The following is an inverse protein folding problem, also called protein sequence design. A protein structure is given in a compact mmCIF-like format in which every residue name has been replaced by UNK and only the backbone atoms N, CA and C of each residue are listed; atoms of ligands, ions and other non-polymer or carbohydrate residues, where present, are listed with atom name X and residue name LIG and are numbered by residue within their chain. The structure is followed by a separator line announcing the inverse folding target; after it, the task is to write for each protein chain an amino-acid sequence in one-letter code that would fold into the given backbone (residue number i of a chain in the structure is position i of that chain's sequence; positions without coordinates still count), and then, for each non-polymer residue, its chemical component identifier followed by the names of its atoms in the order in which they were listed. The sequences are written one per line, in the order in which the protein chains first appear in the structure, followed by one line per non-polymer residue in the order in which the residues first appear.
data_IF_816612651065
#
_entry.id   IF_816612651065
#
_cell.length_a   1.000
_cell.length_b   1.000
_cell.length_c   1.000
_cell.angle_alpha   90.00
_cell.angle_beta   90.00
_cell.angle_gamma   90.00
#
_symmetry.space_group_name_H-M   'P 1'
#
loop_
_entity.id
_entity.type
_entity.pdbx_description
1 polymer ?
#
# COMPACT_ATOMS: atom_id res chain seq x y z
N UNK A 1 -7.65 15.41 7.70
CA UNK A 1 -7.07 14.79 6.48
C UNK A 1 -5.99 15.72 5.71
N UNK A 2 -6.37 16.96 5.96
CA UNK A 2 -5.43 18.12 5.42
C UNK A 2 -4.05 17.93 6.12
N UNK A 3 -4.09 18.04 7.68
CA UNK A 3 -2.64 17.28 8.13
C UNK A 3 -2.02 16.22 7.79
N UNK A 4 -2.82 15.00 7.76
CA UNK A 4 -2.40 13.14 6.90
C UNK A 4 -2.26 13.91 5.99
N UNK A 5 -2.52 14.31 4.44
CA UNK A 5 -1.57 14.31 3.61
C UNK A 5 -0.68 15.59 3.63
N UNK A 6 -0.92 16.99 4.09
CA UNK A 6 0.02 17.74 3.73
C UNK A 6 1.42 17.21 5.02
N UNK A 7 1.70 16.74 5.63
CA UNK A 7 2.07 16.36 6.98
C UNK A 7 2.69 15.15 6.83
N UNK A 8 2.18 14.03 6.52
CA UNK A 8 2.23 12.73 6.93
C UNK A 8 2.73 11.83 5.81
N UNK A 9 1.94 11.73 4.34
CA UNK A 9 1.79 11.13 3.56
C UNK A 9 3.39 11.34 3.11
N UNK A 10 4.30 12.38 2.36
CA UNK A 10 5.24 12.47 1.94
C UNK A 10 6.57 11.85 2.85
N UNK A 11 6.15 11.77 3.76
CA UNK A 11 7.27 11.45 4.87
C UNK A 11 7.52 10.02 4.13
N UNK A 12 8.90 9.46 4.43
CA UNK A 12 9.23 8.15 4.25
C UNK A 12 9.26 7.32 5.27
N UNK A 13 9.01 7.34 6.88
CA UNK A 13 8.47 6.87 7.54
C UNK A 13 10.28 5.71 8.24
N UNK A 14 11.06 6.65 7.84
CA UNK A 14 12.04 5.40 8.38
C UNK A 14 12.47 5.86 9.28
N UNK A 15 11.73 7.00 10.35
CA UNK A 15 12.23 6.76 11.97
C UNK A 15 11.30 7.46 12.58
N UNK A 16 10.89 6.99 13.75
CA UNK A 16 9.70 7.87 14.54
C UNK A 16 10.20 9.17 14.78
N UNK A 17 11.28 9.78 15.07
CA UNK A 17 11.09 11.24 14.60
C UNK A 17 10.99 12.21 14.14
N UNK A 18 10.77 11.79 12.78
CA UNK A 18 10.24 12.34 11.59
C UNK A 18 8.54 13.03 12.15
N UNK A 19 8.05 11.81 13.17
CA UNK A 19 7.09 12.30 13.26
C UNK A 19 6.61 13.23 14.75
N UNK A 20 7.77 13.71 15.08
CA UNK A 20 7.70 14.54 16.76
C UNK A 20 8.48 15.95 16.38
N UNK A 21 7.07 16.55 15.70
CA UNK A 21 6.75 17.67 15.67
C UNK A 21 5.51 18.33 16.03
N UNK A 22 5.54 19.18 16.47
CA UNK A 22 4.31 20.52 16.95
C UNK A 22 3.03 20.08 16.24
N UNK A 23 3.20 20.31 15.00
CA UNK A 23 2.11 20.17 14.07
C UNK A 23 1.75 18.34 13.85
N UNK A 24 2.23 17.36 13.79
CA UNK A 24 1.91 16.27 13.92
C UNK A 24 1.31 15.91 15.58
N UNK A 25 2.08 16.51 16.72
CA UNK A 25 1.97 16.15 18.05
C UNK A 25 0.46 16.85 17.91
N UNK A 26 -0.30 18.23 17.86
CA UNK A 26 -1.09 18.88 17.51
C UNK A 26 -2.36 18.00 16.37
N UNK A 27 -1.94 17.03 15.49
CA UNK A 27 -2.90 16.33 14.74
C UNK A 27 -3.08 15.41 15.12
N UNK A 28 -2.21 14.78 16.08
CA UNK A 28 -2.24 13.43 16.60
C UNK A 28 -3.49 13.25 17.89
N UNK A 29 -3.59 14.46 18.66
CA UNK A 29 -4.51 14.86 20.05
C UNK A 29 -6.06 15.46 19.59
N UNK A 30 -5.95 16.14 17.70
CA UNK A 30 -7.10 16.69 17.60
C UNK A 30 -7.81 15.41 16.61
N UNK A 31 -6.99 14.76 16.19
CA UNK A 31 -8.01 13.42 15.65
C UNK A 31 -8.46 11.98 16.08
N UNK A 32 -8.74 12.58 17.25
CA UNK A 32 -8.79 11.71 18.28
C UNK A 32 -8.63 9.99 18.19
N UNK A 33 -7.41 9.76 17.60
CA UNK A 33 -6.44 8.59 17.07
C UNK A 33 -6.69 7.48 18.08
N UNK A 34 -6.73 7.66 19.47
CA UNK A 34 -7.21 6.78 20.48
C UNK A 34 -8.26 6.01 20.63
N UNK A 35 -9.16 6.71 19.83
CA UNK A 35 -10.84 6.80 20.19
C UNK A 35 -10.75 5.55 19.01
N UNK A 36 -12.12 4.79 18.79
CA UNK A 36 -12.99 3.84 18.03
C UNK A 36 -13.17 4.55 16.90
N UNK A 37 -13.56 4.56 15.58
CA UNK A 37 -14.69 5.26 14.79
C UNK A 37 -15.65 5.25 15.18
N UNK A 38 -16.41 3.80 15.66
CA UNK A 38 -17.91 3.79 16.25
C UNK A 38 -18.04 5.01 17.37
N UNK A 39 -16.98 4.92 18.43
CA UNK A 39 -16.98 6.05 20.03
C UNK A 39 -17.52 7.63 19.12
N UNK A 40 -16.66 7.41 18.01
CA UNK A 40 -15.97 9.04 17.47
C UNK A 40 -17.82 9.44 16.62
N UNK A 41 -17.81 8.35 15.83
CA UNK A 41 -19.38 8.91 15.13
C UNK A 41 -20.60 8.99 15.94
N UNK A 42 -20.65 8.31 17.15
CA UNK A 42 -21.78 8.39 18.18
C UNK A 42 -21.46 10.31 18.80
N UNK A 43 -20.64 10.93 18.93
CA UNK A 43 -20.10 11.76 19.62
C UNK A 43 -20.93 12.63 19.12
N UNK A 44 -20.97 12.66 17.77
CA UNK A 44 -21.98 13.86 16.85
C UNK A 44 -23.58 13.49 16.00
N UNK A 45 -23.55 12.08 16.14
CA UNK A 45 -24.91 11.49 15.49
C UNK A 45 -25.57 10.24 16.47
N UNK A 46 -26.81 10.48 16.54
CA UNK A 46 -27.99 9.67 17.29
C UNK A 46 -28.53 8.58 16.35
N UNK A 47 -28.71 8.75 15.15
CA UNK A 47 -29.49 8.05 13.95
C UNK A 47 -28.44 7.07 13.80
N UNK A 48 -28.53 5.89 14.30
CA UNK A 48 -28.38 4.93 13.34
C UNK A 48 -28.40 4.27 12.28
N UNK A 49 -29.00 4.90 11.14
CA UNK A 49 -28.70 4.92 10.10
C UNK A 49 -27.61 5.77 9.11
N UNK A 50 -27.57 7.32 9.89
CA UNK A 50 -26.51 7.87 9.61
C UNK A 50 -24.76 7.12 9.42
N UNK A 51 -25.14 6.74 11.40
CA UNK A 51 -24.14 6.04 12.18
C UNK A 51 -23.44 5.08 11.11
N UNK A 52 -24.22 4.23 10.09
CA UNK A 52 -23.97 3.01 10.07
C UNK A 52 -23.46 3.22 8.33
N UNK A 53 -24.07 4.25 7.58
CA UNK A 53 -23.54 5.08 6.50
C UNK A 53 -22.31 5.35 6.92
N UNK A 54 -21.78 5.76 8.13
CA UNK A 54 -20.68 6.93 8.18
C UNK A 54 -19.06 5.89 8.47
N UNK A 55 -19.93 4.36 8.73
CA UNK A 55 -18.93 3.33 9.38
C UNK A 55 -18.86 2.74 8.17
N UNK A 56 -19.79 2.76 7.23
CA UNK A 56 -19.44 1.54 5.76
C UNK A 56 -18.11 1.61 5.39
N UNK A 57 -17.61 2.47 5.15
CA UNK A 57 -15.63 2.85 4.63
C UNK A 57 -14.79 2.00 5.37
N UNK A 58 -15.26 1.29 6.30
CA UNK A 58 -14.10 0.73 7.45
C UNK A 58 -14.58 -0.73 6.66
N UNK A 59 -15.38 -1.27 6.24
CA UNK A 59 -15.42 -2.67 5.65
C UNK A 59 -14.32 -2.82 4.76
N UNK A 60 -13.65 -1.69 3.47
CA UNK A 60 -12.55 -1.92 2.96
C UNK A 60 -11.56 -2.38 3.46
N UNK A 61 -11.44 -2.54 5.11
CA UNK A 61 -10.13 -2.49 5.70
C UNK A 61 -10.52 -4.06 6.63
N UNK A 62 -11.50 -4.89 5.97
CA UNK A 62 -11.67 -6.05 6.72
C UNK A 62 -11.76 -6.27 8.15
N UNK A 63 -12.56 -5.00 8.78
CA UNK A 63 -12.45 -4.39 10.15
C UNK A 63 -13.76 -3.99 10.71
N UNK A 64 -13.86 -3.85 11.71
CA UNK A 64 -14.98 -3.63 12.71
C UNK A 64 -14.47 -2.24 12.85
N UNK A 65 -15.85 -1.16 13.02
CA UNK A 65 -15.68 0.43 13.62
C UNK A 65 -15.13 0.62 14.86
N UNK A 66 -15.94 -0.70 15.87
CA UNK A 66 -15.47 -1.01 17.42
C UNK A 66 -13.74 -1.22 17.30
N UNK A 67 -13.07 -1.39 16.72
CA UNK A 67 -11.80 -2.16 16.56
C UNK A 67 -11.14 -1.29 15.93
N UNK A 68 -10.95 -0.42 15.00
CA UNK A 68 -10.54 0.78 13.97
C UNK A 68 -10.96 2.34 14.42
N UNK A 69 -9.08 2.54 14.63
CA UNK A 69 -8.79 4.01 14.78
C UNK A 69 -10.25 5.44 14.43
N UNK A 70 -10.16 6.14 15.39
CA UNK A 70 -10.91 7.35 14.87
C UNK A 70 -10.29 7.93 13.31
N UNK A 71 -9.05 8.17 13.44
CA UNK A 71 -8.42 8.15 12.14
C UNK A 71 -9.22 7.97 11.08
N UNK A 72 -9.30 7.00 10.98
CA UNK A 72 -10.36 6.12 9.51
C UNK A 72 -11.56 7.16 8.68
N UNK A 73 -11.98 7.91 9.81
CA UNK A 73 -12.90 8.99 9.61
C UNK A 73 -12.24 9.74 8.80
N UNK A 74 -11.17 9.85 8.22
CA UNK A 74 -10.40 10.43 6.72
C UNK A 74 -10.89 10.01 5.49
N UNK A 75 -11.50 8.65 5.59
CA UNK A 75 -11.86 7.92 4.41
C UNK A 75 -13.65 8.68 4.05
N UNK A 76 -14.17 8.87 4.85
CA UNK A 76 -15.37 9.66 4.97
C UNK A 76 -15.32 10.96 4.26
N UNK A 77 -14.28 11.49 4.38
CA UNK A 77 -14.08 12.96 4.02
C UNK A 77 -14.13 13.17 2.69
N UNK A 78 -12.39 11.87 1.98
CA UNK A 78 -11.90 11.68 1.16
C UNK A 78 -13.60 11.15 0.04
N UNK A 79 -14.56 10.69 0.36
CA UNK A 79 -15.82 10.27 -0.02
C UNK A 79 -16.75 11.10 -0.29
N UNK A 80 -17.31 11.58 0.97
CA UNK A 80 -18.01 13.10 0.61
C UNK A 80 -17.59 14.00 -0.09
N UNK A 81 -16.49 14.45 0.51
CA UNK A 81 -15.72 15.92 0.02
C UNK A 81 -15.07 16.07 -1.04
N UNK A 82 -14.49 15.19 -1.17
CA UNK A 82 -13.37 14.90 -2.93
C UNK A 82 -14.22 14.12 -3.94
N UNK A 83 -15.12 13.06 -3.56
CA UNK A 83 -16.18 12.61 -4.85
C UNK A 83 -15.43 11.18 -4.74
N UNK A 84 -16.57 10.02 -5.11
CA UNK A 84 -15.61 9.14 -6.00
C UNK A 84 -15.78 9.03 -7.21
N UNK A 85 -14.57 8.94 -8.10
CA UNK A 85 -14.80 8.79 -9.49
C UNK A 85 -14.31 7.65 -10.26
N UNK A 86 -14.92 7.33 -11.45
CA UNK A 86 -14.59 6.10 -11.70
C UNK A 86 -14.48 6.47 -13.54
N UNK A 87 -13.64 6.23 -13.49
CA UNK A 87 -13.26 6.68 -15.12
C UNK A 87 -13.77 5.78 -16.24
N UNK A 88 -13.92 7.11 -17.54
CA UNK A 88 -14.55 6.62 -18.24
C UNK A 88 -13.73 5.41 -19.36
N UNK A 89 -14.70 4.56 -19.25
CA UNK A 89 -14.51 3.13 -20.43
C UNK A 89 -13.85 1.59 -19.18
N UNK A 90 -13.84 2.21 -17.99
CA UNK A 90 -13.97 1.06 -16.49
C UNK A 90 -12.69 1.30 -16.46
N UNK A 91 -12.39 0.48 -15.19
CA UNK A 91 -10.82 1.09 -14.23
C UNK A 91 -9.77 0.34 -15.00
N UNK A 92 -9.58 -0.60 -16.23
CA UNK A 92 -8.77 -0.77 -16.83
C UNK A 92 -8.20 0.25 -17.42
N UNK A 93 -8.76 1.63 -17.69
CA UNK A 93 -7.83 2.34 -18.39
C UNK A 93 -7.07 3.22 -17.49
N UNK A 94 -7.64 3.01 -16.51
CA UNK A 94 -6.06 3.87 -15.51
C UNK A 94 -4.50 2.87 -15.82
N UNK A 95 -4.84 1.46 -16.03
CA UNK A 95 -3.53 0.80 -16.36
C UNK A 95 -3.11 0.66 -18.06
N UNK A 96 -4.04 0.89 -18.57
CA UNK A 96 -3.60 1.41 -20.11
C UNK A 96 -3.02 3.02 -19.67
N UNK A 97 -3.21 3.47 -19.50
CA UNK A 97 -2.77 5.00 -19.21
C UNK A 97 -1.48 4.74 -18.50
N UNK A 98 -1.48 4.24 -17.77
CA UNK A 98 0.23 4.27 -16.52
C UNK A 98 1.04 3.00 -17.84
N UNK A 99 0.62 2.53 -18.44
CA UNK A 99 1.57 1.85 -19.25
C UNK A 99 1.97 2.58 -20.77
N UNK A 100 0.74 3.05 -21.14
CA UNK A 100 1.33 4.31 -22.04
C UNK A 100 1.90 5.32 -21.36
N UNK A 101 2.41 5.92 -20.22
CA UNK A 101 3.30 6.99 -19.90
C UNK A 101 4.61 6.00 -19.81
N UNK A 102 4.23 4.91 -19.11
CA UNK A 102 5.64 4.48 -18.77
C UNK A 102 6.61 4.28 -20.63
N UNK A 103 5.79 3.90 -21.34
CA UNK A 103 6.36 3.22 -23.03
C UNK A 103 7.05 4.64 -23.36
N UNK A 104 6.15 5.48 -23.31
CA UNK A 104 6.10 7.05 -23.61
C UNK A 104 7.82 7.49 -22.82
N UNK A 105 8.22 6.56 -21.62
CA UNK A 105 9.28 7.17 -20.81
C UNK A 105 10.22 6.10 -21.05
N UNK A 106 10.18 5.20 -22.00
CA UNK A 106 10.83 4.17 -22.39
C UNK A 106 11.04 3.07 -21.40
N UNK A 107 10.20 2.81 -21.07
CA UNK A 107 9.95 1.08 -20.51
C UNK A 107 9.42 0.55 -21.54
N UNK A 108 10.35 -1.16 -21.26
CA UNK A 108 10.12 -2.03 -21.85
C UNK A 108 8.89 -2.88 -20.75
N UNK A 109 7.52 -3.48 -21.93
CA UNK A 109 7.31 -4.49 -21.20
C UNK A 109 7.43 -5.67 -21.82
N UNK A 110 7.89 -7.25 -21.06
CA UNK A 110 7.66 -7.96 -21.58
C UNK A 110 6.60 -9.09 -20.72
N UNK A 111 5.63 -9.23 -21.59
CA UNK A 111 4.41 -9.93 -21.30
C UNK A 111 4.89 -11.83 -21.53
N UNK A 112 4.14 -12.50 -20.60
CA UNK A 112 4.13 -13.71 -20.73
C UNK A 112 5.26 -14.53 -20.44
N UNK A 113 6.03 -14.25 -20.03
CA UNK A 113 8.04 -13.81 -19.20
C UNK A 113 7.90 -14.50 -18.01
N UNK A 114 7.63 -15.95 -17.30
CA UNK A 114 7.80 -16.02 -15.86
C UNK A 114 9.72 -15.96 -15.75
N UNK A 115 9.95 -15.21 -14.74
CA UNK A 115 10.70 -14.61 -13.86
C UNK A 115 11.18 -16.35 -12.97
N UNK A 116 12.08 -16.87 -13.31
CA UNK A 116 12.67 -18.31 -12.86
C UNK A 116 13.87 -18.29 -11.48
N UNK A 117 14.51 -17.35 -11.66
CA UNK A 117 15.64 -16.90 -10.95
C UNK A 117 16.75 -15.58 -11.41
N UNK A 118 17.25 -14.85 -10.18
CA UNK A 118 18.35 -14.34 -10.47
C UNK A 118 19.62 -14.56 -10.28
N UNK A 119 20.24 -14.28 -11.59
CA UNK A 119 21.84 -14.46 -11.53
C UNK A 119 22.69 -13.70 -10.36
N UNK A 120 23.67 -13.73 -10.00
CA UNK A 120 24.53 -12.60 -9.45
C UNK A 120 25.76 -12.64 -9.63
N UNK A 121 26.93 -11.79 -9.66
CA UNK A 121 27.92 -11.32 -9.54
C UNK A 121 28.59 -10.50 -8.34
N UNK A 122 30.21 -11.29 -7.97
CA UNK A 122 30.05 -10.34 -6.32
C UNK A 122 28.96 -9.68 -5.45
N UNK A 123 28.16 -10.30 -5.07
CA UNK A 123 27.09 -10.47 -4.53
C UNK A 123 26.15 -9.51 -4.91
N UNK A 124 26.07 -8.96 -5.90
CA UNK A 124 25.36 -8.26 -6.92
C UNK A 124 24.13 -8.99 -8.03
N UNK A 125 23.25 -8.20 -7.87
CA UNK A 125 22.37 -8.95 -9.29
C UNK A 125 22.65 -8.33 -10.00
N UNK A 126 22.95 -9.50 -10.77
CA UNK A 126 23.54 -9.28 -12.23
C UNK A 126 22.50 -9.62 -13.78
N UNK A 127 21.42 -10.68 -13.58
CA UNK A 127 20.43 -10.57 -14.38
C UNK A 127 19.62 -11.25 -13.67
N UNK A 128 18.24 -10.85 -14.21
CA UNK A 128 17.21 -11.45 -14.46
C UNK A 128 16.85 -12.61 -15.31
N UNK A 129 16.37 -14.39 -14.94
CA UNK A 129 16.27 -14.65 -16.12
C UNK A 129 14.89 -15.27 -16.10
N UNK A 130 13.91 -15.00 -17.22
CA UNK A 130 12.67 -15.39 -17.27
C UNK A 130 12.96 -16.94 -18.16
N UNK A 131 11.76 -17.76 -18.31
CA UNK A 131 11.06 -18.79 -19.42
C UNK A 131 11.49 -18.50 -21.04
N UNK A 132 12.27 -17.04 -21.21
CA UNK A 132 12.41 -16.43 -22.66
C UNK A 132 13.60 -16.19 -22.66
N UNK A 133 14.15 -15.28 -21.96
CA UNK A 133 15.00 -14.63 -22.04
C UNK A 133 16.20 -14.20 -20.61
N UNK A 134 17.16 -13.55 -21.07
CA UNK A 134 17.71 -13.18 -19.95
C UNK A 134 17.99 -11.60 -19.91
N UNK A 135 17.91 -11.12 -18.81
CA UNK A 135 17.48 -9.61 -19.18
C UNK A 135 19.27 -9.06 -18.02
N UNK A 136 20.25 -8.48 -18.01
CA UNK A 136 20.82 -7.33 -17.26
C UNK A 136 20.44 -6.40 -16.55
N UNK A 137 20.73 -6.70 -15.18
CA UNK A 137 19.88 -5.67 -14.00
C UNK A 137 21.02 -5.03 -12.84
N UNK A 138 20.88 -3.81 -13.17
CA UNK A 138 21.61 -3.33 -11.45
C UNK A 138 20.63 -3.53 -10.57
N UNK A 139 20.23 -3.51 -10.47
CA UNK A 139 18.43 -2.97 -8.96
C UNK A 139 17.09 -4.14 -10.07
N UNK A 140 16.65 -4.30 -8.88
CA UNK A 140 15.11 -5.22 -9.12
C UNK A 140 14.44 -5.11 -8.27
N UNK A 141 13.22 -4.39 -8.53
CA UNK A 141 12.04 -4.56 -7.84
C UNK A 141 11.08 -5.48 -8.17
N UNK A 142 10.69 -6.25 -6.98
CA UNK A 142 9.76 -7.05 -6.86
C UNK A 142 8.27 -6.62 -6.75
N UNK A 143 7.28 -6.56 -7.72
CA UNK A 143 5.87 -6.09 -7.23
C UNK A 143 5.02 -7.30 -7.48
N UNK A 144 5.81 -8.62 -7.14
CA UNK A 144 4.69 -10.22 -7.26
C UNK A 144 4.77 -10.35 -5.57
N UNK A 145 4.26 -11.88 -5.81
CA UNK A 145 4.23 -12.34 -4.37
C UNK A 145 4.97 -12.51 -3.68
N UNK A 146 5.29 -11.78 -2.26
CA UNK A 146 6.42 -11.90 -1.56
C UNK A 146 6.87 -13.08 -1.04
N UNK A 147 6.59 -13.81 -1.05
CA UNK A 147 6.93 -15.24 -0.18
C UNK A 147 7.06 -16.49 -1.67
N UNK A 148 6.28 -15.89 -2.89
CA UNK A 148 6.70 -16.99 -3.73
C UNK A 148 8.19 -16.40 -4.22
N UNK A 149 8.55 -15.00 -4.81
CA UNK A 149 9.89 -14.41 -4.61
C UNK A 149 10.48 -15.13 -3.81
N UNK A 150 10.38 -14.72 -2.49
CA UNK A 150 11.65 -14.87 -1.37
C UNK A 150 12.27 -16.59 -1.14
N UNK A 151 10.60 -17.58 -1.54
CA UNK A 151 11.30 -18.63 -1.64
C UNK A 151 11.48 -19.40 -2.64
N UNK A 152 11.06 -19.17 -3.81
CA UNK A 152 11.13 -19.70 -5.07
C UNK A 152 11.99 -18.94 -6.33
N UNK A 153 12.31 -17.47 -5.96
CA UNK A 153 13.34 -16.80 -7.29
C UNK A 153 14.43 -17.02 -6.20
N UNK A 154 14.36 -15.70 -4.77
CA UNK A 154 16.22 -15.87 -4.20
C UNK A 154 16.79 -17.08 -3.86
N UNK A 155 18.28 -16.98 -4.06
CA UNK A 155 19.06 -17.66 -4.07
C UNK A 155 18.78 -17.62 -2.65
N UNK A 156 18.85 -18.60 -1.56
CA UNK A 156 18.55 -18.88 -0.32
C UNK A 156 19.60 -18.04 0.78
N UNK A 157 20.91 -17.96 0.39
CA UNK A 157 21.78 -16.60 0.81
C UNK A 157 21.24 -15.32 1.18
N UNK A 158 20.05 -14.78 -0.02
CA UNK A 158 20.02 -13.68 0.57
C UNK A 158 18.44 -14.03 0.86
N UNK A 159 17.68 -14.52 1.28
CA UNK A 159 16.51 -14.36 1.43
C UNK A 159 16.61 -14.01 3.08
N UNK A 160 15.31 -13.16 3.09
CA UNK A 160 15.65 -12.00 4.44
C UNK A 160 14.58 -13.00 5.44
N UNK A 161 13.76 -14.21 4.79
CA UNK A 161 13.08 -14.91 5.97
C UNK A 161 13.22 -16.52 6.04
N UNK A 162 13.48 -16.82 7.21
CA UNK A 162 13.24 -18.67 6.51
C UNK A 162 11.94 -19.27 6.61
N UNK A 163 12.06 -20.36 5.59
CA UNK A 163 11.15 -20.90 5.82
C UNK A 163 10.21 -21.52 7.16
N UNK A 164 11.05 -21.44 8.51
CA UNK A 164 9.72 -21.83 9.16
C UNK A 164 8.96 -20.48 9.60
N UNK A 165 9.84 -19.30 9.48
CA UNK A 165 8.71 -18.06 9.37
C UNK A 165 7.49 -18.07 8.12
N UNK A 166 7.52 -18.09 7.01
CA UNK A 166 6.67 -18.22 6.22
C UNK A 166 5.56 -19.32 6.51
N UNK A 167 5.62 -20.67 6.93
CA UNK A 167 5.22 -21.56 7.70
C UNK A 167 4.26 -21.38 8.40
N UNK A 168 4.16 -20.34 9.63
CA UNK A 168 3.59 -19.77 10.48
C UNK A 168 2.24 -18.75 10.38
N UNK A 169 2.36 -18.36 8.64
CA UNK A 169 1.59 -17.50 8.10
C UNK A 169 0.98 -18.10 7.31
N UNK A 170 0.90 -19.44 7.06
CA UNK A 170 -0.21 -20.00 5.57
C UNK A 170 -1.57 -20.02 6.74
#
# INVERSE_FOLDING_TARGET
YKVGIENLVYKPGLSIKEFINKETLSGVLKLDVFQSMHKHIRKFFKNEKIIKLLEFPILFLGATPKNTPALYSLMNYADIKLGTWYPEGGMHKIVEAMVNLAEEKGVKFYRNEEVKKLSYLDNNISHVITTKNTFEADYVICSGDYNHFDQNILNPKYRSYSESYWNKRV
#
